data_IF_636465001725
#
_entry.id   IF_636465001725
#
_cell.length_a   1.000
_cell.length_b   1.000
_cell.length_c   1.000
_cell.angle_alpha   90.00
_cell.angle_beta   90.00
_cell.angle_gamma   90.00
#
_symmetry.space_group_name_H-M   'P 1'
#
loop_
_entity.id
_entity.type
_entity.pdbx_description
1 polymer ?
#
# COMPACT_ATOMS: atom_id res chain seq x y z
N UNK A 1 -13.26 -5.51 -10.15
CA UNK A 1 -11.85 -5.06 -9.01
C UNK A 1 -10.50 -4.90 -9.49
N UNK A 2 -10.11 -3.91 -8.54
CA UNK A 2 -8.90 -3.33 -8.87
C UNK A 2 -7.36 -4.46 -8.37
N UNK A 3 -6.76 -4.51 -9.52
CA UNK A 3 -5.15 -5.04 -9.14
C UNK A 3 -4.44 -4.32 -8.16
N UNK A 4 -4.30 -4.83 -6.82
CA UNK A 4 -3.78 -4.12 -5.87
C UNK A 4 -1.94 -3.90 -6.85
N UNK A 5 -1.39 -4.70 -7.00
CA UNK A 5 -0.74 -4.07 -7.63
C UNK A 5 -0.54 -2.64 -8.97
N UNK A 6 -1.17 -2.94 -9.71
CA UNK A 6 -1.63 -1.93 -10.41
C UNK A 6 -2.07 -0.69 -9.70
N UNK A 7 -2.68 -0.34 -8.51
CA UNK A 7 -2.82 0.26 -8.04
C UNK A 7 -2.00 1.30 -7.42
N UNK A 8 -0.83 0.21 -7.21
CA UNK A 8 0.71 0.57 -6.47
C UNK A 8 1.50 0.93 -7.46
N UNK A 9 1.30 0.93 -9.07
CA UNK A 9 2.23 0.86 -9.99
C UNK A 9 3.27 0.25 -9.91
N UNK A 10 3.25 -1.08 -9.82
CA UNK A 10 4.82 -1.89 -9.53
C UNK A 10 3.82 -2.92 -10.20
N UNK A 11 4.92 -4.05 -10.48
CA UNK A 11 4.95 -5.48 -10.91
C UNK A 11 4.54 -6.09 -10.37
N UNK A 12 3.81 -7.48 -10.33
CA UNK A 12 3.88 -8.79 -9.28
C UNK A 12 4.99 -9.13 -8.73
N UNK A 13 5.57 -9.28 -9.68
CA UNK A 13 6.88 -9.75 -9.09
C UNK A 13 8.13 -8.67 -7.74
N UNK A 14 8.05 -7.37 -7.67
CA UNK A 14 8.04 -6.60 -7.28
C UNK A 14 8.74 -6.82 -5.90
N UNK A 15 9.98 -6.60 -5.43
CA UNK A 15 10.55 -6.98 -4.13
C UNK A 15 9.47 -5.90 -2.96
N UNK A 16 9.98 -6.74 -1.81
CA UNK A 16 8.60 -5.80 -0.76
C UNK A 16 9.26 -4.72 -0.61
N UNK A 17 10.39 -4.17 -0.77
CA UNK A 17 11.03 -2.95 -0.86
C UNK A 17 10.64 -1.72 -1.74
N UNK A 18 10.59 -2.25 -3.13
CA UNK A 18 9.89 -1.65 -3.91
C UNK A 18 8.33 -1.16 -3.81
N UNK A 19 7.82 -2.00 -3.47
CA UNK A 19 6.50 -1.99 -2.52
C UNK A 19 6.24 -0.94 -2.18
N UNK A 20 7.34 -1.02 -0.93
CA UNK A 20 7.35 0.14 0.10
C UNK A 20 7.46 1.24 0.01
N UNK A 21 8.56 1.33 -1.16
CA UNK A 21 9.11 2.72 -1.95
C UNK A 21 7.51 3.08 -2.57
N UNK A 22 6.90 2.33 -3.58
CA UNK A 22 6.06 2.76 -4.29
C UNK A 22 4.80 3.33 -3.32
N UNK A 23 4.22 2.40 -2.54
CA UNK A 23 3.95 3.24 -1.57
C UNK A 23 3.83 4.73 -0.63
N UNK A 24 5.33 4.91 -0.46
CA UNK A 24 5.49 6.18 0.01
C UNK A 24 5.86 7.28 -0.69
N UNK A 25 5.93 6.51 -1.97
CA UNK A 25 5.77 7.96 -2.87
C UNK A 25 4.21 7.93 -3.37
N UNK A 26 3.49 7.42 -3.56
CA UNK A 26 2.10 7.14 -3.96
C UNK A 26 1.26 8.54 -2.47
N UNK A 27 1.66 8.13 -1.33
CA UNK A 27 1.47 7.95 -0.33
C UNK A 27 1.82 9.99 0.28
N UNK A 28 3.22 10.32 -0.34
CA UNK A 28 3.41 11.84 -0.79
C UNK A 28 2.74 12.38 -1.62
N UNK A 29 2.12 12.03 -2.46
CA UNK A 29 1.75 12.68 -3.57
C UNK A 29 0.15 13.02 -3.50
N UNK A 30 -0.48 11.57 -2.53
CA UNK A 30 -2.01 12.25 -2.64
C UNK A 30 -1.87 12.36 -1.19
N UNK A 31 -1.51 12.65 -0.29
CA UNK A 31 -1.73 13.16 1.03
C UNK A 31 -2.34 14.13 1.02
N UNK A 32 -3.51 14.26 1.63
CA UNK A 32 -4.62 15.22 1.86
C UNK A 32 -4.26 16.34 2.42
N UNK A 33 -3.16 16.73 3.01
CA UNK A 33 -2.44 17.97 3.31
C UNK A 33 -2.07 18.67 2.22
N UNK A 34 -1.42 17.95 1.03
CA UNK A 34 -0.77 18.66 -0.35
C UNK A 34 -2.45 18.87 -1.29
N UNK A 35 -3.39 18.88 -1.01
CA UNK A 35 -4.43 19.64 -1.55
C UNK A 35 -5.68 20.14 -0.60
N UNK A 36 -5.36 20.46 0.60
CA UNK A 36 -6.01 21.60 1.36
C UNK A 36 -6.38 22.26 1.04
N UNK A 37 -7.90 22.94 1.29
CA UNK A 37 -8.28 23.85 0.32
C UNK A 37 -8.48 23.76 -1.00
N UNK A 38 -8.04 21.96 -1.81
CA UNK A 38 -8.10 22.38 -3.35
C UNK A 38 -9.85 21.72 -3.78
N UNK A 39 -9.79 22.14 -4.87
CA UNK A 39 -11.41 21.48 -4.86
C UNK A 39 -11.30 20.16 -5.36
N UNK A 40 -10.09 19.35 -5.51
CA UNK A 40 -9.84 18.13 -5.57
C UNK A 40 -9.13 17.50 -4.22
N UNK A 41 -9.58 17.99 -2.90
CA UNK A 41 -9.50 17.53 -2.16
C UNK A 41 -9.69 16.25 -1.81
N UNK A 42 -10.93 16.07 -2.03
CA UNK A 42 -11.96 14.89 -1.84
C UNK A 42 -11.26 13.33 -2.78
N UNK A 43 -11.06 14.19 -4.03
CA UNK A 43 -10.29 13.09 -4.91
C UNK A 43 -9.36 12.08 -4.33
N UNK A 44 -8.24 13.27 -4.07
CA UNK A 44 -6.84 12.93 -3.07
C UNK A 44 -7.06 11.71 -1.86
N UNK A 45 -8.12 12.57 -1.07
CA UNK A 45 -8.50 11.41 0.04
C UNK A 45 -8.83 9.72 -0.27
N UNK A 46 -9.85 9.84 -1.48
CA UNK A 46 -10.18 8.74 -1.99
C UNK A 46 -9.46 8.15 -2.46
N UNK A 47 -7.96 8.86 -3.15
CA UNK A 47 -7.24 7.70 -3.98
C UNK A 47 -6.33 7.35 -3.17
N UNK A 48 -6.16 8.02 -1.87
CA UNK A 48 -5.22 7.75 -0.39
C UNK A 48 -5.64 6.68 0.15
N UNK A 49 -7.31 6.24 0.09
CA UNK A 49 -7.97 5.26 0.67
C UNK A 49 -7.98 4.20 -0.34
N UNK A 50 -7.53 4.30 -1.27
CA UNK A 50 -7.84 3.24 -2.63
C UNK A 50 -6.18 2.84 -2.71
N UNK A 51 -5.05 3.49 -2.34
CA UNK A 51 -3.64 2.97 -2.24
C UNK A 51 -3.47 2.37 -1.01
N UNK A 52 -3.87 2.66 0.21
CA UNK A 52 -3.67 2.19 1.21
C UNK A 52 -4.45 0.89 1.22
N UNK A 53 -5.48 0.65 1.14
CA UNK A 53 -6.12 -1.30 1.09
C UNK A 53 -4.88 -1.48 -0.05
N UNK A 54 -4.68 -1.07 -0.92
CA UNK A 54 -3.87 -1.88 -2.03
C UNK A 54 -2.71 -2.39 -1.41
N UNK A 55 -1.95 -1.28 -0.44
CA UNK A 55 -1.13 -1.69 0.13
C UNK A 55 -1.03 -2.93 1.33
N UNK A 56 -2.26 -2.79 1.75
CA UNK A 56 -2.80 -3.47 3.19
C UNK A 56 -2.96 -4.93 2.57
N UNK A 57 -3.50 -5.02 1.38
CA UNK A 57 -3.55 -6.59 0.57
C UNK A 57 -2.37 -7.33 0.59
N UNK A 58 -1.75 -6.07 -0.48
CA UNK A 58 -0.20 -6.80 -1.01
C UNK A 58 0.35 -7.10 0.17
N UNK A 59 0.53 -6.53 1.34
CA UNK A 59 1.71 -7.28 2.34
C UNK A 59 1.34 -8.39 3.66
N UNK A 60 -0.31 -7.99 3.43
CA UNK A 60 -1.36 -9.50 3.80
C UNK A 60 -0.81 -10.82 3.18
N UNK A 61 -1.13 -10.96 1.52
CA UNK A 61 -0.84 -11.85 0.80
C UNK A 61 0.24 -11.95 0.70
N UNK A 62 1.60 -11.47 1.05
CA UNK A 62 2.71 -11.58 1.08
C UNK A 62 3.63 -12.45 2.40
N UNK A 63 2.90 -11.51 3.35
CA UNK A 63 2.70 -12.43 4.59
C UNK A 63 2.42 -13.56 4.81
N UNK A 64 1.67 -14.30 4.51
CA UNK A 64 0.58 -15.36 4.43
C UNK A 64 1.76 -16.40 3.60
N UNK A 65 2.09 -15.93 2.29
CA UNK A 65 3.08 -16.98 1.32
C UNK A 65 4.25 -16.69 2.19
N UNK A 66 4.94 -15.57 2.53
CA UNK A 66 6.35 -16.13 3.65
C UNK A 66 6.02 -16.74 4.44
N UNK A 67 5.20 -16.99 5.51
CA UNK A 67 5.23 -17.64 6.28
C UNK A 67 4.79 -18.99 6.28
N UNK A 68 3.85 -18.98 5.48
CA UNK A 68 3.69 -20.88 5.34
C UNK A 68 2.96 -21.40 6.34
N UNK A 69 3.58 -21.32 7.41
CA UNK A 69 2.61 -22.17 8.37
C UNK A 69 3.55 -21.41 9.12
N UNK A 70 4.49 -20.81 9.49
CA UNK A 70 5.26 -20.24 11.00
C UNK A 70 4.69 -18.83 11.09
N UNK A 71 3.91 -18.88 11.73
CA UNK A 71 4.26 -17.92 12.16
C UNK A 71 3.89 -17.05 13.24
N UNK A 72 3.72 -17.29 13.57
CA UNK A 72 4.46 -16.96 14.88
C UNK A 72 4.86 -15.77 14.96
N UNK A 73 5.52 -15.61 15.15
CA UNK A 73 5.93 -14.95 15.86
C UNK A 73 6.01 -13.06 15.06
N UNK A 74 5.91 -13.48 14.30
CA UNK A 74 6.35 -12.62 14.46
C UNK A 74 5.59 -12.08 13.96
N UNK A 75 4.86 -11.61 14.28
CA UNK A 75 4.10 -10.89 14.30
C UNK A 75 4.19 -9.61 15.01
N UNK A 76 4.99 -9.61 15.18
CA UNK A 76 5.04 -9.19 15.55
C UNK A 76 5.15 -8.19 15.60
N UNK A 77 5.69 -8.16 15.19
CA UNK A 77 6.28 -7.09 15.30
C UNK A 77 6.48 -6.33 14.52
N UNK A 78 6.27 -6.33 14.64
CA UNK A 78 6.36 -5.50 14.44
C UNK A 78 6.06 -4.37 13.95
N UNK A 79 5.86 -4.43 14.73
CA UNK A 79 6.23 -3.36 14.37
C UNK A 79 5.70 -3.47 14.18
#
# INVERSE_FOLDING_TARGET
MSDPYKILGVSPSATDDEIKTAYRELAKKYHPDNYSGSPIADLAGEKMKEINEAYDTVVSQRKQQKNGGYTAYTAQSDG
#
